data_IF_321674822881
#
_entry.id   IF_321674822881
#
_cell.length_a   1.000
_cell.length_b   1.000
_cell.length_c   1.000
_cell.angle_alpha   90.00
_cell.angle_beta   90.00
_cell.angle_gamma   90.00
#
_symmetry.space_group_name_H-M   'P 1'
#
loop_
_entity.id
_entity.type
_entity.pdbx_description
1 polymer ?
#
# COMPACT_ATOMS: atom_id res chain seq x y z
N UNK A 1 2.42 15.93 65.60
CA UNK A 1 3.79 14.74 65.10
C UNK A 1 2.58 13.84 63.49
N UNK A 2 2.70 14.65 62.39
CA UNK A 2 4.46 15.53 62.15
C UNK A 2 3.71 15.37 60.74
N UNK A 3 4.50 16.38 59.59
CA UNK A 3 4.15 17.07 58.79
C UNK A 3 5.24 16.40 57.47
N UNK A 4 4.87 16.27 56.31
CA UNK A 4 5.55 16.42 55.05
C UNK A 4 4.73 16.14 53.46
N UNK A 5 4.77 16.76 53.36
CA UNK A 5 5.09 17.60 52.12
C UNK A 5 4.99 16.71 50.67
N UNK A 6 3.43 17.45 50.20
CA UNK A 6 2.96 17.29 49.01
C UNK A 6 4.00 18.25 47.83
N UNK A 7 5.17 17.45 47.33
CA UNK A 7 6.05 17.97 46.49
C UNK A 7 5.28 17.91 44.99
N UNK A 8 4.89 18.84 43.97
CA UNK A 8 4.61 18.93 42.76
C UNK A 8 5.99 18.30 42.03
N UNK A 9 5.38 17.52 40.67
CA UNK A 9 5.89 16.71 39.71
C UNK A 9 7.13 17.96 39.53
N UNK A 10 7.86 18.14 38.77
CA UNK A 10 8.77 18.87 38.13
C UNK A 10 8.83 18.74 36.53
N UNK A 11 7.79 19.30 36.07
CA UNK A 11 7.87 19.55 34.18
C UNK A 11 9.61 19.90 34.12
N UNK A 12 10.06 18.87 33.08
CA UNK A 12 10.75 18.52 32.64
C UNK A 12 11.19 18.40 30.87
N UNK A 13 11.52 19.97 30.24
CA UNK A 13 11.22 20.32 29.06
C UNK A 13 11.93 20.06 28.37
N UNK A 14 13.29 18.96 28.43
CA UNK A 14 14.51 19.00 27.51
C UNK A 14 14.46 17.28 26.87
N UNK A 15 13.08 17.04 26.90
CA UNK A 15 13.25 15.47 26.12
C UNK A 15 12.70 15.58 24.65
N UNK A 16 13.37 16.33 24.42
CA UNK A 16 13.42 16.70 22.52
C UNK A 16 14.64 15.52 22.21
N UNK A 17 14.30 14.20 22.44
CA UNK A 17 14.94 13.19 21.58
C UNK A 17 15.07 12.98 20.45
N UNK A 18 15.30 13.48 18.95
CA UNK A 18 15.51 13.27 17.74
C UNK A 18 15.92 11.92 17.43
N UNK A 19 14.56 11.25 17.79
CA UNK A 19 14.15 9.72 17.04
C UNK A 19 13.99 9.81 15.87
N UNK A 20 14.48 10.53 14.89
CA UNK A 20 14.53 10.46 13.14
C UNK A 20 14.85 9.38 12.91
N UNK A 21 13.92 8.64 13.27
CA UNK A 21 13.52 7.04 12.52
C UNK A 21 14.38 6.96 11.12
N UNK A 22 15.55 6.52 10.76
CA UNK A 22 15.87 5.26 9.66
C UNK A 22 14.82 5.81 8.25
N UNK A 23 13.83 5.43 8.96
CA UNK A 23 12.68 5.53 7.50
C UNK A 23 12.33 6.27 7.60
N UNK A 24 12.22 7.77 8.06
CA UNK A 24 12.14 9.12 7.84
C UNK A 24 13.07 9.59 6.91
N UNK A 25 13.95 9.50 7.19
CA UNK A 25 15.07 9.95 6.43
C UNK A 25 15.13 9.06 5.08
N UNK A 26 15.19 7.91 4.74
CA UNK A 26 14.68 7.60 3.16
C UNK A 26 13.32 7.85 2.77
N UNK A 27 11.88 7.86 3.53
CA UNK A 27 10.93 8.72 3.17
C UNK A 27 10.66 10.17 2.83
N UNK A 28 11.82 10.85 3.52
CA UNK A 28 11.80 12.13 3.42
C UNK A 28 12.81 12.38 1.68
N UNK A 29 14.03 10.85 1.67
CA UNK A 29 15.02 11.22 0.49
C UNK A 29 14.04 10.82 -0.47
N UNK A 30 13.20 9.74 -0.42
CA UNK A 30 12.30 9.63 -1.44
C UNK A 30 11.33 10.45 -1.63
N UNK A 31 10.90 11.50 -1.10
CA UNK A 31 9.47 12.02 -0.99
C UNK A 31 10.43 13.43 -1.61
N UNK A 32 11.51 13.86 -1.10
CA UNK A 32 12.42 14.87 -1.75
C UNK A 32 12.67 14.35 -3.11
N UNK A 33 13.31 13.00 -3.95
CA UNK A 33 13.38 12.65 -4.77
C UNK A 33 11.90 12.76 -6.14
N UNK A 34 11.27 12.25 -5.88
CA UNK A 34 9.88 12.84 -6.29
C UNK A 34 8.87 13.96 -6.43
N UNK A 35 9.34 15.05 -5.18
CA UNK A 35 9.26 16.06 -5.01
C UNK A 35 10.05 16.94 -6.07
N UNK A 36 11.10 16.81 -6.53
CA UNK A 36 12.26 17.29 -6.94
C UNK A 36 12.58 16.71 -8.81
N UNK A 37 11.66 15.43 -9.06
CA UNK A 37 11.42 15.22 -10.01
C UNK A 37 9.77 15.05 -10.19
N UNK A 38 9.38 16.33 -10.81
CA UNK A 38 7.43 16.23 -10.55
C UNK A 38 7.01 14.85 -11.19
N UNK A 39 6.20 15.58 -10.94
CA UNK A 39 4.68 14.02 -11.07
C UNK A 39 4.29 13.71 -12.25
N UNK A 40 4.34 15.13 -12.86
CA UNK A 40 4.57 14.74 -14.39
C UNK A 40 5.52 14.16 -15.45
N UNK A 41 7.03 14.88 -14.85
CA UNK A 41 8.29 13.94 -15.60
C UNK A 41 8.45 12.03 -15.22
N UNK A 42 7.89 12.14 -13.52
CA UNK A 42 7.54 10.84 -13.21
C UNK A 42 6.23 10.03 -14.31
N UNK A 43 5.00 10.70 -14.80
CA UNK A 43 4.48 9.86 -15.49
C UNK A 43 4.71 9.82 -17.09
N UNK A 44 5.37 11.13 -17.30
CA UNK A 44 6.37 10.50 -18.92
C UNK A 44 7.12 9.84 -18.97
N UNK A 45 7.94 9.28 -17.57
CA UNK A 45 8.88 8.08 -17.86
C UNK A 45 8.08 6.65 -17.70
N UNK A 46 7.23 7.07 -16.98
CA UNK A 46 6.02 5.80 -16.41
C UNK A 46 5.63 5.39 -17.94
N UNK A 47 4.80 6.46 -18.89
CA UNK A 47 4.20 6.33 -19.61
C UNK A 47 4.96 5.77 -20.76
N UNK A 48 6.57 6.12 -20.46
CA UNK A 48 7.48 5.57 -22.22
C UNK A 48 7.61 4.08 -21.64
N UNK A 49 7.56 4.03 -20.21
CA UNK A 49 8.05 2.20 -19.99
C UNK A 49 6.81 1.41 -20.24
N UNK A 50 5.62 2.09 -19.54
CA UNK A 50 4.15 1.37 -20.55
C UNK A 50 4.39 1.47 -21.81
N UNK A 51 4.81 1.95 -22.87
CA UNK A 51 4.66 1.74 -24.11
C UNK A 51 5.86 0.74 -24.58
N UNK A 52 7.10 0.91 -23.85
CA UNK A 52 8.30 -0.12 -24.23
C UNK A 52 7.88 -1.82 -23.48
N UNK A 53 7.07 -1.85 -22.09
CA UNK A 53 6.98 -2.80 -21.87
C UNK A 53 5.83 -3.44 -21.95
N UNK A 54 4.43 -2.76 -21.64
CA UNK A 54 3.10 -2.76 -22.01
C UNK A 54 2.73 -2.35 -20.69
N UNK A 55 1.48 -2.18 -20.84
CA UNK A 55 0.50 -2.12 -19.39
C UNK A 55 0.32 -3.45 -18.49
N UNK A 56 0.32 -4.90 -19.28
CA UNK A 56 0.22 -5.52 -18.69
C UNK A 56 1.25 -6.11 -18.23
N UNK A 57 2.83 -6.26 -18.57
CA UNK A 57 3.86 -6.70 -18.50
C UNK A 57 4.32 -6.02 -17.03
N UNK A 58 4.34 -4.66 -16.89
CA UNK A 58 4.87 -4.16 -15.31
C UNK A 58 3.97 -4.59 -13.93
N UNK A 59 2.82 -4.99 -13.98
CA UNK A 59 1.79 -5.36 -12.92
C UNK A 59 2.12 -7.33 -12.78
N UNK A 60 2.55 -7.91 -13.93
CA UNK A 60 3.08 -9.16 -14.08
C UNK A 60 4.76 -9.66 -13.30
N UNK A 61 5.17 -8.77 -13.65
CA UNK A 61 6.52 -8.32 -13.11
C UNK A 61 6.79 -7.85 -11.47
N UNK A 62 5.90 -6.73 -11.18
CA UNK A 62 5.87 -6.86 -9.67
C UNK A 62 5.32 -7.57 -9.19
N UNK A 63 4.13 -8.36 -9.64
CA UNK A 63 3.46 -9.55 -8.91
C UNK A 63 4.88 -10.71 -8.66
N UNK A 64 5.52 -10.75 -9.66
CA UNK A 64 7.02 -11.97 -9.19
C UNK A 64 7.65 -11.15 -8.43
N UNK A 65 8.02 -9.91 -8.53
CA UNK A 65 9.36 -9.65 -7.52
C UNK A 65 8.76 -9.22 -6.28
N UNK A 66 7.29 -9.10 -5.84
CA UNK A 66 6.67 -8.71 -5.11
C UNK A 66 6.82 -10.22 -3.98
N UNK A 67 6.53 -11.54 -4.58
CA UNK A 67 6.48 -13.04 -4.16
C UNK A 67 7.73 -13.07 -3.99
N UNK A 68 8.22 -12.88 -4.63
CA UNK A 68 10.13 -13.52 -4.12
C UNK A 68 10.42 -12.31 -3.12
N UNK A 69 10.00 -11.01 -3.52
CA UNK A 69 10.75 -10.43 -1.74
C UNK A 69 9.65 -10.80 -0.48
N UNK A 70 8.40 -10.91 -0.62
CA UNK A 70 7.72 -11.69 0.37
C UNK A 70 8.68 -13.17 0.98
N UNK A 71 9.10 -13.90 0.17
CA UNK A 71 9.67 -15.21 0.37
C UNK A 71 11.01 -14.95 1.36
N UNK A 72 11.89 -13.96 0.47
CA UNK A 72 13.06 -13.40 0.87
C UNK A 72 12.74 -12.67 2.29
N UNK A 73 11.89 -12.11 2.47
CA UNK A 73 11.36 -10.89 3.90
C UNK A 73 11.21 -11.80 4.70
N UNK A 74 10.57 -13.36 4.65
CA UNK A 74 10.11 -14.46 5.64
C UNK A 74 11.69 -15.27 5.64
N UNK A 75 12.52 -15.32 5.09
CA UNK A 75 13.86 -15.94 5.73
C UNK A 75 14.86 -14.53 5.97
N UNK A 76 14.31 -13.92 5.32
CA UNK A 76 15.20 -12.38 6.12
C UNK A 76 14.95 -12.33 7.84
N UNK A 77 13.70 -12.48 7.79
CA UNK A 77 13.15 -12.61 9.68
C UNK A 77 13.37 -13.89 10.57
N UNK A 78 13.92 -15.41 9.47
CA UNK A 78 14.69 -16.38 10.54
C UNK A 78 15.98 -16.39 10.13
N UNK A 79 16.58 -15.60 9.48
CA UNK A 79 17.87 -14.81 9.63
C UNK A 79 17.90 -13.53 10.96
N UNK A 80 17.46 -13.12 10.65
CA UNK A 80 16.91 -12.10 12.07
C UNK A 80 16.93 -12.81 13.30
N UNK A 81 16.09 -13.46 13.54
CA UNK A 81 15.55 -14.47 14.43
C UNK A 81 16.68 -15.17 15.24
N UNK A 82 17.42 -15.58 14.19
CA UNK A 82 18.93 -16.40 14.62
C UNK A 82 19.97 -15.45 14.84
N UNK A 83 20.32 -14.13 14.15
CA UNK A 83 21.15 -13.39 14.74
C UNK A 83 20.68 -12.65 15.87
N UNK A 84 19.68 -12.49 16.22
CA UNK A 84 19.21 -11.95 17.09
C UNK A 84 19.25 -13.02 18.48
N UNK A 85 19.25 -14.02 17.80
CA UNK A 85 19.66 -15.61 19.01
C UNK A 85 20.82 -15.59 19.77
N UNK A 86 22.03 -15.38 18.46
CA UNK A 86 23.27 -15.30 18.96
C UNK A 86 23.91 -13.67 19.10
N UNK A 87 23.00 -12.60 19.12
CA UNK A 87 23.21 -11.21 19.50
C UNK A 87 23.04 -11.35 21.13
N UNK A 88 22.04 -11.82 21.26
CA UNK A 88 21.53 -11.83 21.84
C UNK A 88 22.28 -12.40 23.13
N UNK A 89 23.17 -13.70 22.79
CA UNK A 89 23.41 -14.24 23.58
C UNK A 89 24.96 -13.47 24.14
N UNK A 90 25.17 -13.06 23.15
CA UNK A 90 27.00 -11.65 23.31
C UNK A 90 26.24 -10.78 23.95
N UNK A 91 24.76 -10.00 23.74
CA UNK A 91 24.28 -9.10 24.95
C UNK A 91 24.23 -9.37 26.50
N UNK A 92 23.62 -10.50 26.55
CA UNK A 92 23.16 -11.33 27.73
C UNK A 92 24.77 -11.05 28.84
N UNK A 93 25.74 -11.58 28.13
CA UNK A 93 27.03 -11.11 28.25
C UNK A 93 27.62 -9.96 28.70
N UNK A 94 27.57 -9.25 27.78
CA UNK A 94 27.55 -7.44 28.48
C UNK A 94 25.98 -6.95 28.97
N UNK A 95 25.24 -7.54 29.49
CA UNK A 95 24.13 -6.82 30.13
C UNK A 95 23.47 -5.64 29.46
N UNK A 96 22.62 -5.75 28.16
CA UNK A 96 22.27 -4.66 27.79
C UNK A 96 20.61 -5.68 27.78
N UNK A 97 19.85 -5.34 28.69
CA UNK A 97 17.80 -5.42 28.81
C UNK A 97 18.00 -5.12 27.10
N UNK A 98 16.31 -5.86 26.72
CA UNK A 98 16.02 -5.33 25.58
C UNK A 98 14.54 -4.86 26.23
N UNK A 99 14.29 -3.53 26.73
CA UNK A 99 13.04 -2.81 27.26
C UNK A 99 12.27 -1.90 25.88
N UNK A 100 12.34 -1.44 25.28
CA UNK A 100 12.08 -0.79 24.08
C UNK A 100 11.24 -1.33 23.20
N UNK A 101 11.23 -2.58 22.58
CA UNK A 101 9.89 -3.10 21.85
C UNK A 101 8.50 -3.15 22.37
N UNK A 102 8.61 -3.47 23.58
CA UNK A 102 7.37 -4.15 24.20
C UNK A 102 6.81 -3.05 24.39
N UNK A 103 7.26 -1.74 24.51
CA UNK A 103 6.65 -0.48 25.34
C UNK A 103 6.08 0.16 24.23
N UNK A 104 6.39 -0.12 22.48
CA UNK A 104 5.49 0.76 21.72
C UNK A 104 4.35 -0.08 20.86
N UNK A 105 4.15 -1.92 21.05
CA UNK A 105 3.88 -2.36 20.83
C UNK A 105 2.07 -2.39 21.64
N UNK A 106 2.53 -2.42 23.14
CA UNK A 106 1.52 -1.90 24.21
C UNK A 106 0.67 -0.74 23.83
N UNK A 107 1.47 0.20 23.95
CA UNK A 107 1.13 1.63 23.69
C UNK A 107 0.22 2.08 22.50
N UNK A 108 0.46 1.16 21.35
CA UNK A 108 -0.18 1.10 19.28
C UNK A 108 -1.48 -0.05 20.33
N UNK A 109 -1.36 -1.05 21.25
CA UNK A 109 -2.75 -1.48 21.40
C UNK A 109 -3.63 -1.31 22.16
N UNK A 110 -3.55 0.11 23.18
CA UNK A 110 -4.14 0.90 23.75
C UNK A 110 -4.71 1.81 23.14
N UNK A 111 -4.19 2.27 21.83
CA UNK A 111 -4.82 3.44 21.21
C UNK A 111 -5.55 3.15 20.58
N UNK A 112 -6.12 1.48 19.81
CA UNK A 112 -6.97 0.72 19.45
C UNK A 112 -8.32 0.45 19.93
N UNK A 113 -7.67 0.16 21.54
CA UNK A 113 -9.12 0.17 22.76
C UNK A 113 -9.41 1.67 22.73
N UNK A 114 -8.53 2.19 22.52
CA UNK A 114 -9.49 3.79 22.86
C UNK A 114 -10.28 4.39 22.18
N UNK A 115 -9.64 4.60 20.89
CA UNK A 115 -10.82 4.14 19.50
C UNK A 115 -12.08 3.80 19.41
N UNK A 116 -12.13 2.28 20.13
CA UNK A 116 -13.60 1.53 20.48
C UNK A 116 -14.11 1.56 20.75
N UNK A 117 -13.79 2.86 22.28
CA UNK A 117 -14.31 2.99 23.28
C UNK A 117 -15.07 4.02 23.06
N UNK A 118 -14.19 5.23 22.30
CA UNK A 118 -15.35 6.35 21.96
C UNK A 118 -16.46 6.18 20.75
N UNK A 119 -16.35 4.86 20.49
CA UNK A 119 -16.61 4.66 19.30
C UNK A 119 -17.88 3.81 19.58
N UNK A 120 -18.21 3.35 21.19
CA UNK A 120 -19.07 2.91 21.64
C UNK A 120 -20.36 3.38 22.46
N UNK A 121 -19.96 4.63 22.24
CA UNK A 121 -20.89 5.69 23.14
C UNK A 121 -21.62 6.68 22.46
N UNK A 122 -21.79 6.41 20.80
CA UNK A 122 -22.90 7.17 20.09
C UNK A 122 -22.98 6.29 19.35
N UNK A 123 -24.32 5.32 19.77
CA UNK A 123 -25.48 5.06 18.53
C UNK A 123 -26.65 5.03 19.38
N UNK A 124 -26.83 6.74 18.90
CA UNK A 124 -28.32 7.18 18.53
C UNK A 124 -28.67 7.69 17.55
N UNK A 125 -29.66 6.64 16.56
CA UNK A 125 -29.99 7.53 15.32
C UNK A 125 -31.55 7.45 15.75
N UNK A 126 -32.01 8.71 14.81
CA UNK A 126 -32.99 8.31 14.04
C UNK A 126 -32.82 9.28 12.57
N UNK A 127 -33.15 9.05 11.24
CA UNK A 127 -34.24 9.22 10.12
C UNK A 127 -34.18 10.62 10.24
N UNK A 128 -33.50 11.01 9.01
CA UNK A 128 -34.54 11.24 7.81
C UNK A 128 -34.13 12.59 6.83
N UNK A 129 -34.37 11.99 5.36
CA UNK A 129 -34.13 13.25 4.32
C UNK A 129 -32.90 13.45 3.70
N UNK A 130 -32.51 13.08 2.76
CA UNK A 130 -32.31 12.91 1.22
C UNK A 130 -31.67 11.32 0.67
N UNK A 131 -33.11 10.93 -0.28
CA UNK A 131 -32.81 10.01 -1.26
C UNK A 131 -32.14 10.53 -2.53
N UNK A 132 -31.19 9.83 -3.18
CA UNK A 132 -32.09 10.11 -4.90
C UNK A 132 -31.91 8.43 -5.34
N UNK A 133 -32.86 8.20 -5.83
CA UNK A 133 -33.13 6.80 -6.20
C UNK A 133 -32.12 6.06 -6.85
N UNK A 134 -31.92 5.13 -6.59
CA UNK A 134 -31.30 3.93 -7.69
C UNK A 134 -33.00 3.44 -8.48
N UNK A 135 -32.44 3.67 -10.16
CA UNK A 135 -33.33 3.50 -10.93
C UNK A 135 -32.81 2.08 -11.27
N UNK A 136 -33.64 0.89 -10.80
CA UNK A 136 -33.44 -0.51 -11.38
C UNK A 136 -33.25 -0.17 -13.49
N UNK A 137 -32.07 -0.79 -13.78
CA UNK A 137 -32.18 -0.89 -15.28
C UNK A 137 -33.08 -2.06 -15.43
N UNK A 138 -33.92 -1.95 -16.11
CA UNK A 138 -35.36 -3.00 -16.53
C UNK A 138 -34.62 -4.01 -17.25
N UNK A 139 -35.05 -5.43 -16.83
CA UNK A 139 -34.32 -6.51 -17.67
C UNK A 139 -35.90 -6.86 -18.98
N UNK A 140 -36.74 -6.13 -19.01
CA UNK A 140 -37.48 -6.70 -20.14
C UNK A 140 -37.78 -6.07 -22.00
N UNK A 141 -35.93 -5.71 -21.61
CA UNK A 141 -35.91 -5.40 -23.25
C UNK A 141 -34.97 -5.95 -24.08
N UNK A 142 -34.37 -7.36 -23.51
CA UNK A 142 -34.31 -8.85 -24.51
C UNK A 142 -35.58 -9.07 -25.03
N UNK A 143 -35.85 -9.00 -26.34
CA UNK A 143 -36.27 -9.41 -27.10
C UNK A 143 -34.90 -9.21 -28.71
N UNK A 144 -34.84 -11.33 -28.77
CA UNK A 144 -34.07 -11.57 -29.59
C UNK A 144 -34.76 -10.98 -30.82
N UNK A 145 -34.42 -10.23 -31.74
CA UNK A 145 -33.96 -10.28 -33.40
C UNK A 145 -32.74 -11.00 -34.45
N UNK A 146 -33.31 -12.23 -34.70
CA UNK A 146 -32.36 -12.60 -35.63
C UNK A 146 -32.14 -11.45 -36.67
N UNK A 147 -31.10 -11.58 -37.57
CA UNK A 147 -31.10 -11.42 -39.38
C UNK A 147 -29.85 -11.88 -40.02
N UNK A 148 -30.11 -12.79 -39.76
CA UNK A 148 -28.99 -13.65 -41.28
C UNK A 148 -28.34 -12.75 -42.10
N UNK A 149 -27.07 -13.10 -42.02
CA UNK A 149 -26.45 -12.73 -43.33
C UNK A 149 -26.68 -13.18 -44.60
N UNK A 150 -27.38 -12.19 -45.07
CA UNK A 150 -27.59 -12.81 -46.66
C UNK A 150 -27.03 -12.58 -47.46
N UNK A 151 -26.30 -13.72 -47.96
CA UNK A 151 -25.66 -14.21 -49.27
C UNK A 151 -25.95 -12.89 -50.44
N UNK A 152 -24.98 -11.93 -50.70
CA UNK A 152 -25.51 -11.09 -51.97
C UNK A 152 -23.83 -11.16 -52.48
N UNK A 153 -23.10 -11.98 -52.97
CA UNK A 153 -23.23 -11.96 -54.41
C UNK A 153 -22.62 -11.22 -55.28
N UNK A 154 -21.79 -10.73 -56.42
CA UNK A 154 -20.41 -10.80 -56.36
C UNK A 154 -19.51 -10.30 -57.59
N UNK A 155 -18.96 -10.94 -58.62
CA UNK A 155 -17.54 -10.77 -58.40
C UNK A 155 -16.68 -9.97 -59.87
N UNK A 156 -15.63 -9.75 -59.09
CA UNK A 156 -14.65 -9.03 -60.00
C UNK A 156 -12.82 -9.31 -59.86
N UNK A 157 -12.46 -10.22 -60.33
CA UNK A 157 -11.41 -10.34 -60.76
C UNK A 157 -11.23 -9.88 -61.98
N UNK A 158 -10.05 -8.82 -62.41
CA UNK A 158 -8.80 -9.89 -63.10
C UNK A 158 -7.40 -9.20 -62.62
N UNK A 159 -6.87 -10.26 -62.71
CA UNK A 159 -5.24 -10.56 -63.71
C UNK A 159 -4.55 -9.29 -63.83
N UNK A 160 -3.20 -9.62 -63.30
CA UNK A 160 -2.01 -8.80 -62.93
C UNK A 160 -0.85 -9.16 -62.68
N UNK A 161 -0.33 -10.01 -62.56
CA UNK A 161 1.12 -10.80 -63.41
C UNK A 161 2.24 -10.21 -62.55
N UNK A 162 2.78 -10.79 -61.65
CA UNK A 162 4.07 -11.29 -61.72
C UNK A 162 5.17 -9.86 -61.74
N UNK A 163 6.34 -10.91 -61.10
CA UNK A 163 7.69 -9.92 -60.80
C UNK A 163 7.85 -9.86 -60.07
N UNK A 164 9.00 -11.09 -59.40
CA UNK A 164 10.03 -11.13 -59.29
C UNK A 164 10.62 -9.89 -58.46
N UNK A 165 11.49 -10.03 -57.48
CA UNK A 165 12.42 -9.52 -57.02
C UNK A 165 13.10 -9.26 -55.57
N UNK A 166 14.17 -10.19 -55.31
CA UNK A 166 14.33 -10.84 -53.75
C UNK A 166 14.20 -10.40 -52.47
#
# INVERSE_FOLDING_TARGET
MNCTSSFPPRYNPFRTAEHLSRGKVVARLFLLILDSLGSTELLVILGAALIFFGPRRLPQLSRQIGKSLAEFRRASEDFKRTWEREVNLENMEKGVEPKEENSILDRAAERIRAAREVASFDTETPAAVVAPSVTPVDASLVQPHETNPTLEAAPVEPAGSKHDWL
#
